data_IF_862271180356
#
_entry.id   IF_862271180356
#
_cell.length_a   1.000
_cell.length_b   1.000
_cell.length_c   1.000
_cell.angle_alpha   90.00
_cell.angle_beta   90.00
_cell.angle_gamma   90.00
#
_symmetry.space_group_name_H-M   'P 1'
#
loop_
_entity.id
_entity.type
_entity.pdbx_description
1 polymer ?
#
# COMPACT_ATOMS: atom_id res chain seq x y z
N UNK A 1 29.57 70.22 -53.01
CA UNK A 1 30.59 69.31 -52.83
C UNK A 1 31.02 68.71 -51.44
N UNK A 2 30.70 67.71 -51.75
CA UNK A 2 30.45 66.71 -50.37
C UNK A 2 30.52 65.52 -51.03
N UNK A 3 31.34 64.45 -50.57
CA UNK A 3 31.02 63.20 -51.40
C UNK A 3 30.55 62.43 -50.39
N UNK A 4 30.14 61.45 -51.20
CA UNK A 4 29.66 59.97 -50.90
C UNK A 4 30.39 59.17 -49.27
N UNK A 5 29.71 58.70 -48.83
CA UNK A 5 29.87 57.45 -47.74
C UNK A 5 28.76 56.21 -48.22
N UNK A 6 29.62 55.25 -49.15
CA UNK A 6 28.51 53.80 -49.21
C UNK A 6 28.67 53.30 -47.97
N UNK A 7 27.95 52.72 -47.91
CA UNK A 7 27.39 52.24 -46.49
C UNK A 7 27.64 50.30 -47.15
N UNK A 8 28.93 50.16 -46.59
CA UNK A 8 28.70 48.60 -47.50
C UNK A 8 28.30 47.66 -46.15
N UNK A 9 26.53 47.53 -46.36
CA UNK A 9 26.04 46.04 -45.95
C UNK A 9 26.38 44.58 -46.38
N UNK A 10 27.60 44.06 -45.57
CA UNK A 10 27.96 42.86 -46.05
C UNK A 10 26.09 41.88 -45.65
N UNK A 11 25.81 41.74 -46.88
CA UNK A 11 24.29 40.68 -47.09
C UNK A 11 25.00 39.43 -46.63
N UNK A 12 25.36 39.05 -45.33
CA UNK A 12 25.38 37.76 -44.54
C UNK A 12 24.22 36.70 -46.25
N UNK A 13 24.56 36.01 -46.11
CA UNK A 13 23.82 34.80 -46.83
C UNK A 13 23.45 33.82 -46.13
N UNK A 14 22.34 33.78 -45.44
CA UNK A 14 21.41 33.09 -44.78
C UNK A 14 21.68 31.45 -45.60
N UNK A 15 22.07 31.17 -45.00
CA UNK A 15 22.19 29.45 -45.70
C UNK A 15 20.57 29.13 -44.96
N UNK A 16 20.36 28.27 -46.02
CA UNK A 16 18.70 27.65 -45.70
C UNK A 16 19.08 26.36 -45.49
N UNK A 17 18.67 25.80 -44.60
CA UNK A 17 18.15 24.01 -44.08
C UNK A 17 17.92 23.31 -45.78
N UNK A 18 18.90 22.57 -46.25
CA UNK A 18 18.78 21.83 -46.99
C UNK A 18 17.69 20.22 -46.51
N UNK A 19 17.03 20.03 -47.48
CA UNK A 19 15.83 18.58 -47.24
C UNK A 19 16.92 17.52 -46.37
N UNK A 20 17.77 17.12 -46.89
CA UNK A 20 18.75 16.25 -46.37
C UNK A 20 18.98 16.53 -44.55
N UNK A 21 19.44 17.84 -44.78
CA UNK A 21 20.38 17.83 -43.33
C UNK A 21 19.04 17.50 -41.85
N UNK A 22 17.35 18.61 -42.53
CA UNK A 22 16.43 18.48 -41.69
C UNK A 22 16.07 16.55 -41.58
N UNK A 23 15.99 15.79 -42.81
CA UNK A 23 15.74 14.43 -42.64
C UNK A 23 16.33 13.54 -42.26
N UNK A 24 17.86 14.03 -42.02
CA UNK A 24 18.82 13.37 -40.70
C UNK A 24 18.39 13.85 -39.45
N UNK A 25 18.12 14.81 -38.90
CA UNK A 25 17.50 15.65 -37.59
C UNK A 25 16.60 14.31 -37.10
N UNK A 26 15.45 14.63 -38.07
CA UNK A 26 14.31 13.82 -37.47
C UNK A 26 14.45 12.04 -37.63
N UNK A 27 15.40 11.75 -38.17
CA UNK A 27 15.66 10.35 -37.76
C UNK A 27 16.72 10.01 -37.11
N UNK A 28 17.30 10.84 -36.37
CA UNK A 28 18.83 10.80 -35.54
C UNK A 28 17.38 11.15 -33.96
N UNK A 29 16.58 11.84 -34.41
CA UNK A 29 15.17 12.40 -33.03
C UNK A 29 14.37 11.16 -32.60
N UNK A 30 14.63 10.51 -33.74
CA UNK A 30 13.21 9.07 -33.71
C UNK A 30 14.19 7.64 -33.16
N UNK A 31 15.45 7.55 -33.66
CA UNK A 31 16.07 6.71 -32.93
C UNK A 31 16.24 7.06 -31.51
N UNK A 32 16.84 8.58 -31.23
CA UNK A 32 16.38 8.53 -29.42
C UNK A 32 15.29 8.30 -28.54
N UNK A 33 13.93 9.14 -29.47
CA UNK A 33 12.86 8.31 -28.68
C UNK A 33 12.73 7.12 -28.66
N UNK A 34 13.15 6.03 -29.94
CA UNK A 34 12.83 4.76 -29.71
C UNK A 34 13.58 4.59 -28.26
N UNK A 35 14.64 4.47 -28.64
CA UNK A 35 15.89 4.08 -27.26
C UNK A 35 14.98 4.10 -25.86
N UNK A 36 14.81 5.53 -25.74
CA UNK A 36 14.04 6.24 -24.80
C UNK A 36 12.70 5.09 -24.12
N UNK A 37 11.53 4.79 -25.23
CA UNK A 37 10.35 4.71 -24.49
C UNK A 37 10.56 2.57 -24.16
N UNK A 38 11.45 2.18 -25.19
CA UNK A 38 11.98 0.37 -24.10
C UNK A 38 12.52 1.00 -22.55
N UNK A 39 13.28 2.27 -22.62
CA UNK A 39 13.57 2.07 -21.28
C UNK A 39 12.64 2.73 -19.89
N UNK A 40 11.38 3.38 -20.40
CA UNK A 40 10.28 3.67 -19.60
C UNK A 40 9.67 3.11 -18.51
N UNK A 41 9.48 1.81 -19.07
CA UNK A 41 8.74 0.75 -18.44
C UNK A 41 9.35 0.06 -16.67
N UNK A 42 10.45 -0.23 -17.17
CA UNK A 42 11.12 -0.26 -15.48
C UNK A 42 10.81 0.56 -15.17
N UNK A 43 11.18 2.09 -15.54
CA UNK A 43 11.80 2.81 -14.67
C UNK A 43 10.05 3.25 -13.78
N UNK A 44 9.24 3.42 -14.48
CA UNK A 44 8.26 3.96 -13.70
C UNK A 44 7.56 2.51 -12.78
N UNK A 45 7.57 1.36 -13.01
CA UNK A 45 7.29 0.52 -11.77
C UNK A 45 7.85 0.67 -10.90
N UNK A 46 9.84 0.78 -11.15
CA UNK A 46 10.62 1.36 -9.73
C UNK A 46 9.74 2.50 -8.81
N UNK A 47 9.27 3.23 -10.00
CA UNK A 47 9.11 4.81 -9.27
C UNK A 47 7.60 4.86 -8.50
N UNK A 48 7.18 3.44 -9.04
CA UNK A 48 5.75 3.14 -8.19
C UNK A 48 5.78 3.05 -7.01
N UNK A 49 6.64 1.65 -7.28
CA UNK A 49 6.96 1.06 -5.84
C UNK A 49 7.51 1.95 -4.80
N UNK A 50 8.33 2.62 -5.16
CA UNK A 50 9.39 4.02 -4.11
C UNK A 50 8.14 4.72 -3.82
N UNK A 51 7.21 5.06 -4.36
CA UNK A 51 6.41 6.00 -4.12
C UNK A 51 4.92 5.01 -3.18
N UNK A 52 5.27 3.72 -3.49
CA UNK A 52 4.56 2.87 -2.48
C UNK A 52 4.95 2.57 -0.92
N UNK A 53 6.08 2.65 -0.88
CA UNK A 53 7.08 2.84 0.50
C UNK A 53 7.22 4.22 1.17
N UNK A 54 6.88 4.72 0.35
CA UNK A 54 6.81 6.47 0.88
C UNK A 54 5.35 6.62 1.50
N UNK A 55 4.70 6.25 0.73
CA UNK A 55 2.69 6.28 1.31
C UNK A 55 2.91 5.25 2.90
N UNK A 56 3.29 3.81 2.22
CA UNK A 56 3.90 3.34 3.82
C UNK A 56 4.10 3.77 5.14
N UNK A 57 5.72 4.73 4.61
CA UNK A 57 6.58 4.96 5.78
C UNK A 57 5.17 6.42 6.43
N UNK A 58 4.95 7.30 5.59
CA UNK A 58 3.81 8.19 6.14
C UNK A 58 2.46 7.85 6.97
N UNK A 59 2.49 6.46 6.40
CA UNK A 59 1.19 6.21 7.39
C UNK A 59 1.79 5.46 8.49
N UNK A 60 2.89 5.17 8.65
CA UNK A 60 4.11 4.08 9.75
C UNK A 60 3.76 5.61 10.39
N UNK A 61 4.75 6.89 9.78
CA UNK A 61 4.54 8.14 10.75
C UNK A 61 3.27 8.62 11.32
N UNK A 62 2.17 8.48 10.89
CA UNK A 62 0.80 9.07 11.24
C UNK A 62 0.48 7.75 12.63
N UNK A 63 0.55 6.12 12.46
CA UNK A 63 0.44 5.70 13.52
C UNK A 63 1.34 5.99 14.66
N UNK A 64 2.33 6.12 14.32
CA UNK A 64 3.21 6.17 15.56
C UNK A 64 3.29 7.40 16.36
N UNK A 65 2.57 8.47 15.90
CA UNK A 65 3.02 9.78 16.68
C UNK A 65 1.37 9.37 17.31
N UNK A 66 0.13 9.26 16.85
CA UNK A 66 -1.33 8.56 17.62
C UNK A 66 -0.43 7.58 18.63
N UNK A 67 0.31 6.67 18.61
CA UNK A 67 0.19 5.58 19.69
C UNK A 67 0.90 6.89 20.82
N UNK A 68 1.84 7.76 20.51
CA UNK A 68 2.86 8.10 21.13
C UNK A 68 1.35 9.05 21.94
N UNK A 69 0.98 10.02 21.78
CA UNK A 69 -0.22 10.64 21.91
C UNK A 69 -1.52 9.75 23.00
N UNK A 70 -1.30 8.44 22.61
CA UNK A 70 -2.31 7.30 22.87
C UNK A 70 -2.04 6.54 24.08
N UNK A 71 -0.65 6.43 24.87
CA UNK A 71 0.21 5.85 25.72
C UNK A 71 0.97 4.74 25.01
N UNK A 72 0.88 4.84 23.93
CA UNK A 72 1.81 3.68 23.38
C UNK A 72 0.74 2.49 22.74
N UNK A 73 -0.43 2.79 22.49
CA UNK A 73 -1.43 2.17 22.57
C UNK A 73 -1.44 1.79 20.96
N UNK A 74 -1.83 1.08 20.15
CA UNK A 74 -2.23 0.67 18.89
C UNK A 74 -3.85 1.29 18.53
N UNK A 75 -3.72 1.82 16.88
CA UNK A 75 -5.03 1.99 16.28
C UNK A 75 -5.60 0.82 16.40
N UNK A 76 -6.77 0.22 16.00
CA UNK A 76 -7.55 -1.01 15.96
C UNK A 76 -7.62 -0.99 13.84
N UNK A 77 -7.20 -2.12 13.54
CA UNK A 77 -7.38 -2.22 11.86
C UNK A 77 -8.52 -2.33 12.19
N UNK A 78 -10.02 -2.43 12.94
CA UNK A 78 -11.13 -2.68 12.39
C UNK A 78 -11.64 -1.36 11.98
N UNK A 79 -12.60 -1.50 10.42
CA UNK A 79 -13.16 -0.73 9.96
C UNK A 79 -14.75 -0.23 9.87
N UNK A 80 -15.55 -1.97 10.27
CA UNK A 80 -16.81 -1.58 10.93
C UNK A 80 -17.71 -1.15 11.69
N UNK A 81 -18.87 -0.35 11.39
CA UNK A 81 -19.81 0.85 12.08
C UNK A 81 -20.07 -0.30 13.54
N UNK A 82 -20.23 0.90 14.49
CA UNK A 82 -20.40 0.80 16.02
C UNK A 82 -21.88 1.64 15.84
N UNK A 83 -22.86 0.93 16.30
CA UNK A 83 -24.21 2.47 16.25
C UNK A 83 -24.36 3.34 17.59
N UNK A 84 -24.35 4.31 17.53
CA UNK A 84 -23.75 5.60 18.54
C UNK A 84 -24.93 5.21 19.67
N UNK A 85 -24.17 5.20 20.79
CA UNK A 85 -24.82 4.67 22.33
C UNK A 85 -24.62 2.86 22.28
N UNK A 86 -24.00 2.15 21.53
CA UNK A 86 -23.67 1.11 21.79
C UNK A 86 -22.29 1.77 22.45
N UNK A 87 -21.72 0.99 23.73
CA UNK A 87 -20.50 1.60 24.23
C UNK A 87 -19.33 0.39 23.75
N UNK A 88 -18.63 1.11 23.00
CA UNK A 88 -17.61 0.74 22.65
C UNK A 88 -16.69 2.07 22.90
N UNK A 89 -15.80 1.53 23.94
CA UNK A 89 -15.37 3.11 24.18
C UNK A 89 -14.02 3.03 23.15
N UNK A 90 -13.59 1.88 22.67
CA UNK A 90 -12.57 2.23 21.63
C UNK A 90 -13.01 2.64 20.19
N UNK A 91 -14.15 3.30 19.60
CA UNK A 91 -14.38 3.49 18.25
C UNK A 91 -13.69 4.23 17.79
N UNK A 92 -13.13 5.42 19.01
CA UNK A 92 -12.01 6.35 18.01
C UNK A 92 -10.43 6.14 17.82
N UNK A 93 -10.41 4.50 18.19
CA UNK A 93 -9.28 4.29 17.78
C UNK A 93 -8.58 3.53 16.17
N UNK A 94 -10.57 3.32 15.99
CA UNK A 94 -10.33 3.33 14.28
C UNK A 94 -9.66 4.00 13.62
N UNK A 95 -8.56 2.84 12.86
CA UNK A 95 -7.22 4.31 11.80
C UNK A 95 -8.36 4.62 10.36
N UNK A 96 -9.33 3.47 10.06
CA UNK A 96 -10.18 4.19 8.93
C UNK A 96 -11.62 3.66 9.47
N UNK A 97 -12.87 4.11 8.87
CA UNK A 97 -13.90 4.35 9.14
C UNK A 97 -14.99 3.31 8.00
N UNK A 98 -15.00 2.35 7.35
CA UNK A 98 -15.64 2.16 6.62
C UNK A 98 -16.71 1.38 6.78
N UNK A 99 -17.86 2.40 6.98
CA UNK A 99 -19.28 2.12 7.20
C UNK A 99 -20.22 1.44 5.98
N UNK A 100 -20.90 0.14 5.63
CA UNK A 100 -22.13 -0.03 5.84
C UNK A 100 -22.94 -0.98 6.66
N UNK A 101 -23.99 -0.64 7.23
CA UNK A 101 -24.93 -1.71 7.93
C UNK A 101 -26.16 -1.18 7.41
N UNK A 102 -26.69 -1.86 6.47
CA UNK A 102 -28.20 -1.53 6.09
C UNK A 102 -29.01 -1.80 7.04
N UNK A 103 -29.72 -0.92 7.47
CA UNK A 103 -31.24 -1.06 8.42
C UNK A 103 -30.30 0.28 9.34
N UNK A 104 -30.97 1.50 9.08
CA UNK A 104 -31.11 2.41 10.69
C UNK A 104 -30.36 3.19 11.15
N UNK A 105 -28.87 3.84 10.45
CA UNK A 105 -27.81 5.65 10.53
C UNK A 105 -27.76 5.78 9.38
N UNK A 106 -28.03 6.61 9.41
CA UNK A 106 -28.27 7.53 7.82
C UNK A 106 -25.99 7.84 7.28
N UNK A 107 -25.19 7.02 8.01
CA UNK A 107 -23.79 7.76 7.52
C UNK A 107 -23.28 6.78 7.21
N UNK A 108 -23.36 6.62 5.19
CA UNK A 108 -23.11 5.64 4.76
C UNK A 108 -21.50 6.42 4.16
N UNK A 109 -20.32 5.27 4.80
CA UNK A 109 -19.19 5.33 3.83
C UNK A 109 -18.85 4.83 2.79
N UNK A 110 -19.65 4.14 2.16
CA UNK A 110 -19.17 2.58 1.26
C UNK A 110 -20.17 3.62 0.17
N UNK A 111 -19.96 3.58 -1.03
CA UNK A 111 -20.55 4.33 -2.37
C UNK A 111 -22.43 2.96 -2.54
N UNK A 112 -22.27 3.54 -3.73
CA UNK A 112 -24.21 2.64 -3.50
C UNK A 112 -23.50 1.26 -4.39
N UNK A 113 -21.77 1.14 -4.73
CA UNK A 113 -21.96 -0.60 -5.04
C UNK A 113 -21.06 -1.29 -3.71
N UNK A 114 -21.62 -0.58 -2.65
CA UNK A 114 -20.68 -1.01 -1.45
C UNK A 114 -19.10 -0.73 -1.28
N UNK A 115 -18.38 -0.14 -2.32
CA UNK A 115 -17.18 0.58 -2.06
C UNK A 115 -16.72 1.35 -1.06
N UNK A 116 -15.26 1.15 -0.94
CA UNK A 116 -15.24 2.42 0.85
C UNK A 116 -14.47 3.45 -0.32
N UNK A 117 -15.31 4.84 0.56
CA UNK A 117 -15.15 6.12 -0.10
C UNK A 117 -14.12 7.18 0.95
N UNK A 118 -13.50 7.95 0.18
CA UNK A 118 -12.79 8.93 0.81
C UNK A 118 -12.90 9.18 2.59
N UNK A 119 -14.65 10.00 2.47
CA UNK A 119 -15.01 10.04 3.52
C UNK A 119 -15.14 8.59 4.76
N UNK A 120 -14.44 7.70 4.48
CA UNK A 120 -14.32 6.63 5.32
C UNK A 120 -13.01 6.95 5.73
N UNK A 121 -11.94 7.12 4.84
CA UNK A 121 -10.76 7.88 5.04
C UNK A 121 -10.72 8.78 5.98
N UNK A 122 -11.21 10.16 6.10
CA UNK A 122 -11.69 11.21 6.58
C UNK A 122 -11.67 11.07 7.97
N UNK A 123 -12.69 10.10 8.34
CA UNK A 123 -13.26 10.19 9.68
C UNK A 123 -12.04 8.93 10.61
N UNK A 124 -11.50 7.98 9.80
CA UNK A 124 -10.48 7.29 10.31
C UNK A 124 -9.44 8.37 11.65
N UNK A 125 -9.11 8.08 12.75
CA UNK A 125 -8.29 7.82 13.41
C UNK A 125 -7.02 8.85 12.99
N UNK A 126 -6.79 8.08 12.16
CA UNK A 126 -5.37 8.34 11.46
C UNK A 126 -5.13 9.46 10.61
N UNK A 127 -6.49 10.21 10.32
CA UNK A 127 -6.64 11.30 9.59
C UNK A 127 -6.15 12.53 9.91
N UNK A 128 -6.14 12.61 11.10
CA UNK A 128 -5.73 14.22 11.95
C UNK A 128 -4.46 13.70 11.83
N UNK A 129 -3.53 12.81 11.44
CA UNK A 129 -2.09 12.75 11.88
C UNK A 129 -1.20 12.95 10.26
N UNK A 130 -2.37 12.65 9.48
CA UNK A 130 -1.76 12.60 7.79
C UNK A 130 -2.29 13.58 6.75
N UNK A 131 -3.52 13.61 7.39
CA UNK A 131 -4.59 14.66 6.27
C UNK A 131 -4.17 14.27 4.56
N UNK A 132 -3.96 13.31 4.39
CA UNK A 132 -3.87 13.14 2.79
C UNK A 132 -4.39 11.93 2.26
N UNK A 133 -5.28 11.64 1.55
CA UNK A 133 -5.96 10.42 1.34
C UNK A 133 -5.01 9.51 0.34
N UNK A 134 -4.14 10.55 -0.68
CA UNK A 134 -3.22 9.81 -1.64
C UNK A 134 -2.57 8.55 -0.84
N UNK A 135 -1.79 9.14 0.50
CA UNK A 135 -1.55 8.12 0.95
C UNK A 135 -1.73 6.70 1.76
N UNK A 136 -3.25 6.40 1.31
CA UNK A 136 -3.77 5.31 1.73
C UNK A 136 -3.88 4.17 0.59
N UNK A 137 -3.87 4.74 -0.48
CA UNK A 137 -3.58 4.44 -1.98
C UNK A 137 -2.46 3.93 -2.34
N UNK A 138 -1.57 2.50 -3.04
CA UNK A 138 -0.81 2.59 -3.17
C UNK A 138 -1.18 2.63 -4.77
N UNK A 139 0.21 3.69 -5.84
CA UNK A 139 -0.22 3.39 -6.73
C UNK A 139 0.75 2.66 -7.79
N UNK A 140 0.95 0.91 -7.29
CA UNK A 140 0.71 -0.11 -8.12
C UNK A 140 -0.78 -1.10 -7.98
N UNK A 141 -1.70 -0.45 -7.07
CA UNK A 141 -3.01 -0.82 -6.40
C UNK A 141 -3.31 -0.67 -8.45
N UNK A 142 -4.26 -1.88 -8.85
CA UNK A 142 -4.95 -2.02 -9.63
C UNK A 142 -6.38 -2.55 -9.74
N UNK A 143 -6.96 -2.44 -8.78
CA UNK A 143 -8.12 -2.19 -8.34
C UNK A 143 -9.32 -0.99 -8.47
N UNK A 144 -8.76 -0.33 -8.65
CA UNK A 144 -9.20 1.35 -8.25
C UNK A 144 -9.83 1.86 -6.69
N UNK A 145 -9.56 0.89 -5.42
CA UNK A 145 -9.87 0.84 -4.40
C UNK A 145 -9.60 2.64 -3.90
N UNK A 146 -10.09 3.29 -2.94
CA UNK A 146 -9.84 4.19 -2.18
C UNK A 146 -8.45 4.48 -1.62
N UNK A 147 -8.64 3.04 -0.84
CA UNK A 147 -7.44 2.59 0.47
C UNK A 147 -6.97 0.44 -0.18
N UNK A 148 -5.47 1.36 -0.40
CA UNK A 148 -4.63 -0.39 -0.57
C UNK A 148 -4.23 -1.11 0.07
N UNK A 149 -4.02 -0.26 0.99
CA UNK A 149 -3.36 -0.85 2.77
C UNK A 149 -4.16 -1.37 4.01
N UNK A 150 -3.53 -2.28 4.41
CA UNK A 150 -4.60 -2.91 5.36
C UNK A 150 -3.73 -2.86 6.72
N UNK A 151 -3.61 -3.02 8.07
CA UNK A 151 -3.37 -2.69 9.03
C UNK A 151 -3.35 -4.31 9.62
N UNK A 152 -2.22 -4.51 10.72
CA UNK A 152 -1.84 -5.60 11.12
C UNK A 152 -3.37 -5.82 11.92
N UNK A 153 -3.75 -7.24 11.80
CA UNK A 153 -5.27 -7.79 12.60
C UNK A 153 -4.87 -8.23 13.71
N UNK A 154 -3.39 -8.84 14.38
CA UNK A 154 -3.02 -9.32 15.44
C UNK A 154 -2.40 -8.01 16.50
N UNK A 155 -2.88 -6.63 16.17
CA UNK A 155 -2.56 -5.63 17.39
C UNK A 155 -4.00 -5.27 17.58
N UNK A 156 -3.53 -3.86 18.78
CA UNK A 156 -4.97 -3.81 19.28
C UNK A 156 -5.62 -4.26 20.13
N UNK A 157 -6.29 -3.65 21.58
CA UNK A 157 -7.14 -4.61 22.16
C UNK A 157 -8.83 -4.84 21.44
N UNK A 158 -8.70 -4.27 20.50
CA UNK A 158 -10.15 -4.63 19.37
C UNK A 158 -9.49 -5.41 18.08
N UNK A 159 -9.20 -6.42 17.91
CA UNK A 159 -8.92 -7.08 16.47
C UNK A 159 -10.43 -6.70 15.81
N UNK A 160 -10.28 -6.94 14.62
CA UNK A 160 -11.16 -6.96 13.64
C UNK A 160 -12.44 -8.27 14.21
N UNK A 161 -13.60 -7.28 14.34
CA UNK A 161 -14.62 -7.52 15.39
C UNK A 161 -15.71 -8.21 13.97
N UNK A 162 -15.58 -8.24 12.82
CA UNK A 162 -16.47 -9.14 11.96
C UNK A 162 -15.93 -10.50 11.84
N UNK A 163 -14.76 -10.97 12.39
CA UNK A 163 -14.55 -12.01 12.44
C UNK A 163 -13.91 -12.82 13.73
N UNK A 164 -13.90 -12.12 14.51
CA UNK A 164 -13.11 -12.40 15.95
C UNK A 164 -14.45 -12.77 16.91
N UNK A 165 -14.30 -14.31 17.33
CA UNK A 165 -14.56 -15.19 18.19
C UNK A 165 -13.75 -14.59 19.77
N UNK A 166 -13.39 -13.66 19.81
CA UNK A 166 -12.32 -14.06 21.24
C UNK A 166 -10.89 -15.07 21.40
N UNK A 167 -10.60 -15.38 20.24
CA UNK A 167 -9.30 -16.81 20.23
C UNK A 167 -8.99 -16.56 19.36
N UNK A 168 -9.63 -17.21 18.07
CA UNK A 168 -9.72 -18.19 16.87
C UNK A 168 -8.26 -17.72 15.87
N UNK A 169 -7.71 -16.48 15.82
CA UNK A 169 -6.90 -16.37 15.23
C UNK A 169 -5.47 -16.41 16.12
N UNK A 170 -5.13 -15.94 17.18
CA UNK A 170 -4.22 -16.12 18.00
C UNK A 170 -4.16 -14.49 19.57
N UNK A 171 -3.55 -15.01 20.01
CA UNK A 171 -2.86 -13.64 20.85
C UNK A 171 -2.63 -12.61 20.18
N UNK A 172 -3.25 -11.27 21.10
CA UNK A 172 -3.20 -9.86 20.41
C UNK A 172 -2.18 -8.57 21.36
N UNK A 173 -1.82 -7.86 20.38
CA UNK A 173 -1.04 -6.90 21.79
C UNK A 173 -1.33 -5.73 21.53
N UNK A 174 -1.67 -5.21 22.62
CA UNK A 174 -2.35 -3.65 22.25
C UNK A 174 -1.52 -2.19 22.56
N UNK A 175 -0.27 -2.56 22.80
CA UNK A 175 0.94 -1.36 22.50
C UNK A 175 1.95 -1.85 22.13
N UNK A 176 3.01 -1.05 22.03
CA UNK A 176 3.99 -0.82 21.02
C UNK A 176 5.15 -1.86 22.01
N UNK A 177 4.95 -1.61 23.37
CA UNK A 177 5.99 -1.71 24.45
C UNK A 177 6.00 -3.42 24.42
N UNK A 178 4.91 -4.09 24.23
CA UNK A 178 4.18 -5.70 24.03
C UNK A 178 4.64 -6.49 22.99
N UNK A 179 5.62 -5.95 21.67
CA UNK A 179 6.24 -5.88 20.45
C UNK A 179 7.48 -6.55 21.03
N UNK A 180 8.13 -7.65 20.79
CA UNK A 180 8.69 -8.37 21.28
C UNK A 180 9.95 -8.04 20.20
N UNK A 181 10.12 -7.99 18.90
CA UNK A 181 10.87 -7.57 17.81
C UNK A 181 10.14 -6.98 16.64
N UNK A 182 9.75 -5.18 17.21
CA UNK A 182 9.29 -4.41 16.21
C UNK A 182 9.80 -4.15 14.46
N UNK A 183 11.16 -4.44 14.26
CA UNK A 183 11.46 -4.56 13.15
C UNK A 183 11.81 -5.53 12.36
N UNK A 184 10.94 -6.63 12.76
CA UNK A 184 10.72 -7.66 11.94
C UNK A 184 8.89 -8.47 12.31
N UNK A 185 8.55 -7.60 13.02
CA UNK A 185 6.98 -7.26 12.81
C UNK A 185 6.09 -6.19 11.89
N UNK A 186 5.21 -6.98 11.01
CA UNK A 186 4.44 -6.01 9.94
C UNK A 186 3.62 -5.03 10.60
N UNK A 187 3.43 -4.30 10.21
CA UNK A 187 2.36 -3.30 10.67
C UNK A 187 1.27 -2.79 9.51
N UNK A 188 1.74 -2.45 8.20
CA UNK A 188 0.67 -2.07 7.15
C UNK A 188 1.53 -3.07 5.95
N UNK A 189 0.41 -3.79 5.31
CA UNK A 189 0.83 -4.27 3.96
C UNK A 189 0.02 -3.81 2.70
N UNK A 190 0.30 -3.82 1.87
CA UNK A 190 -0.23 -3.63 0.69
C UNK A 190 -1.43 -5.00 0.77
N UNK A 191 -2.95 -4.83 0.95
CA UNK A 191 -3.80 -5.84 0.84
C UNK A 191 -4.88 -6.51 -0.39
N UNK A 192 -5.06 -7.67 -0.75
CA UNK A 192 -5.81 -8.17 -2.03
C UNK A 192 -6.86 -8.61 -0.78
N UNK A 193 -7.91 -7.84 -1.26
CA UNK A 193 -9.33 -8.86 -0.78
C UNK A 193 -10.45 -9.09 -1.91
N UNK A 194 -9.46 -10.36 -2.44
CA UNK A 194 -10.46 -10.61 -3.71
C UNK A 194 -11.95 -10.68 -3.51
N UNK A 195 -13.15 -10.27 -3.76
CA UNK A 195 -14.47 -10.19 -3.76
C UNK A 195 -15.35 -9.22 -3.37
N UNK A 196 -14.34 -8.46 -2.33
CA UNK A 196 -14.65 -7.40 -1.48
C UNK A 196 -13.89 -6.46 -2.10
N UNK A 197 -15.60 -5.05 -2.40
CA UNK A 197 -14.68 -3.85 -2.87
C UNK A 197 -14.20 -2.87 -1.93
N UNK A 198 -13.63 -3.57 -0.72
CA UNK A 198 -12.79 -3.19 -0.15
C UNK A 198 -12.12 -3.76 1.25
N UNK A 199 -11.11 -3.32 1.68
CA UNK A 199 -10.56 -4.10 2.91
C UNK A 199 -11.16 -3.90 4.47
N UNK A 200 -11.38 -5.43 4.57
CA UNK A 200 -12.50 -5.40 5.99
C UNK A 200 -11.43 -5.90 6.57
N UNK A 201 -11.08 -4.53 8.17
CA UNK A 201 -10.59 -4.97 9.09
C UNK A 201 -9.01 -5.18 8.44
N UNK A 202 -7.98 -5.61 9.43
CA UNK A 202 -6.80 -5.41 9.18
C UNK A 202 -6.52 -7.27 8.41
N UNK A 203 -5.78 -7.38 8.03
CA UNK A 203 -4.97 -8.47 7.76
C UNK A 203 -4.41 -9.77 8.76
N UNK A 204 -4.86 -10.64 8.48
CA UNK A 204 -4.71 -11.81 9.31
C UNK A 204 -4.51 -13.33 8.73
N UNK A 205 -3.96 -14.25 9.45
CA UNK A 205 -3.65 -15.81 9.49
C UNK A 205 -4.56 -16.68 10.34
N UNK A 206 -5.32 -17.10 9.97
CA UNK A 206 -5.81 -18.63 10.63
C UNK A 206 -4.91 -18.97 11.06
N UNK A 207 -5.10 -19.29 12.40
CA UNK A 207 -4.23 -20.39 12.73
C UNK A 207 -5.26 -21.38 13.15
N UNK A 208 -6.30 -21.43 13.09
CA UNK A 208 -7.10 -22.79 13.99
C UNK A 208 -8.30 -23.01 12.79
N UNK A 209 -7.87 -22.60 11.55
CA UNK A 209 -9.27 -22.96 10.71
C UNK A 209 -9.37 -24.55 10.67
N UNK A 210 -10.46 -25.07 10.12
CA UNK A 210 -10.85 -26.27 9.58
C UNK A 210 -9.97 -27.06 8.57
N UNK A 211 -9.02 -26.16 8.36
CA UNK A 211 -8.08 -26.77 6.88
C UNK A 211 -6.66 -26.44 7.51
N UNK A 212 -6.33 -26.39 8.06
CA UNK A 212 -4.83 -25.72 8.88
C UNK A 212 -4.51 -23.96 8.96
N UNK A 213 -3.31 -23.83 8.82
CA UNK A 213 -2.97 -22.58 8.51
C UNK A 213 -3.19 -21.93 7.70
N UNK A 214 -4.08 -20.57 7.61
CA UNK A 214 -3.42 -20.38 5.69
C UNK A 214 -4.00 -18.42 6.00
N UNK A 215 -3.59 -17.67 5.16
CA UNK A 215 -3.58 -16.27 5.20
C UNK A 215 -5.16 -16.21 4.72
N UNK A 216 -5.89 -15.07 5.29
CA UNK A 216 -7.48 -15.00 4.85
C UNK A 216 -7.34 -13.73 4.28
N UNK A 217 -6.64 -12.50 4.47
CA UNK A 217 -5.87 -11.44 3.95
C UNK A 217 -4.93 -11.46 3.55
N UNK A 218 -4.73 -11.83 2.21
CA UNK A 218 -3.60 -11.79 1.23
C UNK A 218 -2.63 -10.89 0.86
N UNK A 219 -1.79 -10.67 1.33
CA UNK A 219 -0.57 -9.42 0.43
C UNK A 219 -0.72 -8.95 -0.99
N UNK A 220 -0.88 -7.90 -1.27
CA UNK A 220 -1.28 -7.68 -2.74
C UNK A 220 0.02 -7.64 -3.42
N UNK A 221 0.16 -9.07 -4.61
CA UNK A 221 1.36 -8.90 -5.71
C UNK A 221 1.16 -8.49 -6.66
N UNK A 222 0.69 -6.78 -6.87
CA UNK A 222 0.90 -6.60 -7.91
C UNK A 222 1.48 -5.85 -9.21
N UNK A 223 2.98 -6.35 -8.58
CA UNK A 223 4.51 -6.55 -9.63
C UNK A 223 4.67 -7.81 -9.94
N UNK A 224 4.95 -7.65 -11.37
CA UNK A 224 5.42 -9.49 -12.07
C UNK A 224 6.61 -9.60 -11.40
N UNK A 225 7.58 -8.91 -11.37
CA UNK A 225 8.54 -8.69 -10.18
C UNK A 225 8.98 -9.36 -8.99
N UNK A 226 7.98 -9.59 -8.23
CA UNK A 226 7.57 -9.84 -7.41
C UNK A 226 8.23 -9.24 -5.90
N UNK A 227 8.34 -7.85 -6.37
CA UNK A 227 8.76 -6.70 -5.17
C UNK A 227 7.65 -5.84 -4.31
N UNK A 228 7.72 -6.32 -2.92
CA UNK A 228 6.30 -5.32 -2.98
C UNK A 228 6.73 -4.50 -1.67
N UNK A 229 6.13 -3.65 -0.92
CA UNK A 229 6.32 -2.49 -0.22
C UNK A 229 6.09 -3.09 1.32
N UNK A 230 6.57 -3.28 2.52
CA UNK A 230 6.09 -3.41 3.53
C UNK A 230 6.47 -2.26 4.70
N UNK A 231 5.24 -2.26 5.44
CA UNK A 231 5.99 -1.79 6.69
C UNK A 231 6.21 -2.22 7.58
N UNK A 232 7.24 -1.72 9.13
CA UNK A 232 7.16 -2.69 10.26
C UNK A 232 6.86 -1.60 11.67
N UNK A 233 6.50 -2.27 12.96
CA UNK A 233 6.06 -1.34 13.83
C UNK A 233 7.38 -0.90 14.14
N UNK A 234 8.19 -0.78 13.77
CA UNK A 234 9.64 0.10 14.38
C UNK A 234 9.67 1.39 13.55
N UNK A 235 8.74 1.44 13.10
CA UNK A 235 9.13 2.69 11.59
C UNK A 235 9.58 2.94 10.42
N UNK A 236 10.07 1.55 10.09
CA UNK A 236 10.50 1.09 8.86
C UNK A 236 9.75 0.90 7.69
N UNK A 237 10.05 1.69 6.18
CA UNK A 237 9.04 0.66 5.33
C UNK A 237 10.48 0.11 4.43
N UNK A 238 10.04 -1.16 4.12
CA UNK A 238 10.85 -1.93 3.16
C UNK A 238 10.64 -2.68 1.95
N UNK A 239 11.16 -2.75 0.55
CA UNK A 239 11.04 -3.61 -0.18
C UNK A 239 11.26 -5.10 0.38
N UNK A 240 10.23 -6.01 0.15
CA UNK A 240 10.26 -7.52 0.24
C UNK A 240 10.57 -7.82 -1.67
N UNK A 241 11.33 -8.79 -1.42
CA UNK A 241 11.23 -9.63 -2.79
C UNK A 241 10.80 -11.34 -2.52
N UNK A 242 9.66 -11.09 -3.41
CA UNK A 242 9.11 -13.06 -2.98
C UNK A 242 9.99 -14.00 -3.74
N UNK A 243 10.48 -14.89 -3.20
CA UNK A 243 11.93 -15.62 -3.46
C UNK A 243 10.89 -16.57 -4.24
N UNK A 244 9.61 -17.28 -3.65
CA UNK A 244 8.85 -18.68 -4.13
C UNK A 244 8.00 -18.01 -5.39
N UNK A 245 7.86 -18.25 -6.36
CA UNK A 245 6.88 -17.46 -7.47
C UNK A 245 5.51 -18.06 -7.70
N UNK A 246 6.09 -19.22 -6.83
CA UNK A 246 4.37 -20.28 -6.28
C UNK A 246 3.65 -19.73 -5.21
N UNK A 247 4.40 -18.14 -4.42
CA UNK A 247 3.67 -18.08 -3.01
C UNK A 247 2.01 -17.32 -3.37
N UNK A 248 2.09 -16.77 -4.53
CA UNK A 248 0.95 -15.92 -4.62
C UNK A 248 -0.18 -16.65 -5.18
N UNK A 249 -0.18 -17.82 -5.80
CA UNK A 249 -1.05 -19.39 -5.84
C UNK A 249 -1.30 -20.01 -4.37
N UNK A 250 0.03 -20.45 -3.90
CA UNK A 250 -0.52 -21.22 -2.64
C UNK A 250 -0.92 -20.28 -1.37
N UNK A 251 -1.06 -18.89 -1.42
CA UNK A 251 -2.09 -17.81 -0.81
C UNK A 251 -2.86 -18.00 -0.94
N UNK A 252 -3.61 -17.73 -2.55
CA UNK A 252 -4.80 -18.05 -2.85
C UNK A 252 -5.68 -19.44 -3.10
N UNK A 253 -4.74 -20.23 -2.92
CA UNK A 253 -5.36 -21.78 -2.72
C UNK A 253 -5.54 -22.30 -1.39
N UNK A 254 -5.61 -21.39 -0.19
CA UNK A 254 -5.51 -21.48 1.38
C UNK A 254 -4.54 -22.67 1.46
N UNK A 255 -3.66 -23.44 1.00
CA UNK A 255 -2.47 -24.31 1.05
C UNK A 255 -1.22 -23.76 1.64
N UNK A 256 -0.91 -22.95 2.37
CA UNK A 256 0.05 -22.79 3.37
C UNK A 256 0.18 -24.30 4.06
N UNK A 257 1.50 -24.60 3.65
CA UNK A 257 1.94 -26.06 4.04
C UNK A 257 2.55 -25.92 5.21
N UNK A 258 1.75 -25.70 6.50
CA UNK A 258 2.16 -25.30 7.60
C UNK A 258 1.72 -27.01 8.16
N UNK A 259 2.68 -27.56 8.59
CA UNK A 259 2.43 -29.16 9.49
C UNK A 259 2.21 -28.28 10.52
N UNK A 260 1.47 -29.51 11.68
CA UNK A 260 1.56 -28.56 13.25
C UNK A 260 2.61 -28.96 13.41
N UNK A 261 3.85 -29.55 13.30
CA UNK A 261 4.97 -30.19 14.08
C UNK A 261 5.99 -29.18 12.87
N UNK A 262 6.52 -28.32 13.08
CA UNK A 262 7.76 -27.47 12.94
C UNK A 262 8.23 -25.78 13.50
N UNK A 263 9.06 -25.23 14.25
CA UNK A 263 8.97 -24.18 14.15
C UNK A 263 9.92 -23.37 12.79
N UNK A 264 10.16 -24.57 11.84
CA UNK A 264 10.99 -24.34 10.73
C UNK A 264 9.90 -23.88 9.27
N UNK A 265 8.67 -23.79 9.88
CA UNK A 265 7.15 -23.50 8.94
C UNK A 265 7.62 -21.83 8.65
N UNK A 266 7.67 -21.19 9.49
CA UNK A 266 7.55 -19.86 9.85
C UNK A 266 9.23 -19.34 9.01
N UNK A 267 9.72 -20.08 9.39
CA UNK A 267 11.28 -19.90 9.20
C UNK A 267 11.20 -20.37 7.78
N UNK A 268 10.68 -21.02 6.88
CA UNK A 268 10.03 -21.57 5.35
C UNK A 268 9.29 -20.08 4.96
N UNK A 269 8.29 -19.65 5.04
CA UNK A 269 7.72 -18.61 5.10
C UNK A 269 8.77 -17.54 5.27
N UNK A 270 9.39 -17.14 6.26
CA UNK A 270 10.45 -15.70 6.28
C UNK A 270 11.32 -16.07 5.42
N UNK A 271 11.90 -17.59 4.62
CA UNK A 271 12.75 -17.55 3.59
C UNK A 271 12.25 -17.52 2.41
N UNK A 272 10.97 -17.43 2.23
CA UNK A 272 10.11 -16.66 1.04
C UNK A 272 10.41 -15.13 0.71
N UNK A 273 10.53 -14.44 1.80
CA UNK A 273 9.70 -13.29 1.88
C UNK A 273 11.57 -12.84 2.32
N UNK A 274 12.16 -12.45 1.06
CA UNK A 274 13.65 -11.86 1.33
C UNK A 274 13.59 -10.46 2.03
N UNK A 275 13.57 -9.92 3.60
CA UNK A 275 14.13 -8.86 3.98
C UNK A 275 14.92 -8.03 4.03
N UNK A 276 16.01 -8.30 3.38
CA UNK A 276 17.76 -8.15 3.44
C UNK A 276 18.05 -7.30 1.93
N UNK A 277 16.83 -7.57 1.05
CA UNK A 277 16.94 -7.21 -0.62
C UNK A 277 16.13 -5.63 -1.02
#
# INVERSE_FOLDING_TARGET
>A
MKPMLMNSSILGHRRGFSLVELLVVIAIIAVLIALVIVSVGSFQSSARLTQCMSNQHQLQIGLVSWSQDNKGKFMSPNSTYYPPGASNPNRDLFWVKSYNNGVGSGEVRLDSNNAETEQALRDGALWEYIGDEKTYRSPLDKTGRVRSYALNGFISDLPDTSTNPATSWGPTVDRISKIRNPSNTFYTIPEEDPGSPFNRGGWVIDLNGNGGIRWKDIPAFWTDDGRYALSFIDGSSRVAQVINPDLPSILTQNELPVTPDTSDDFDQLAKWLDPTR
#
